data_IF_619931193232
#
_entry.id   IF_619931193232
#
_cell.length_a   1.000
_cell.length_b   1.000
_cell.length_c   1.000
_cell.angle_alpha   90.00
_cell.angle_beta   90.00
_cell.angle_gamma   90.00
#
_symmetry.space_group_name_H-M   'P 1'
#
loop_
_entity.id
_entity.type
_entity.pdbx_description
1 polymer ?
#
# COMPACT_ATOMS: atom_id res chain seq x y z
N UNK A 1 26.29 39.54 -38.76
CA UNK A 1 25.24 39.26 -38.05
C UNK A 1 25.22 37.71 -38.79
N UNK A 2 25.17 36.83 -37.70
CA UNK A 2 24.68 35.85 -37.39
C UNK A 2 24.44 35.24 -36.23
N UNK A 3 23.55 35.10 -35.34
CA UNK A 3 22.12 34.34 -35.66
C UNK A 3 22.11 33.04 -34.41
N UNK A 4 21.70 33.77 -33.17
CA UNK A 4 20.87 33.05 -32.09
C UNK A 4 21.41 31.41 -31.93
N UNK A 5 21.82 30.95 -31.64
CA UNK A 5 21.62 29.17 -30.47
C UNK A 5 20.71 29.59 -30.13
N UNK A 6 19.58 28.76 -30.32
CA UNK A 6 18.43 27.92 -29.72
C UNK A 6 18.82 26.91 -28.96
N UNK A 7 18.25 27.70 -27.49
CA UNK A 7 18.25 26.88 -26.16
C UNK A 7 17.18 25.87 -26.02
N UNK A 8 17.16 24.63 -26.87
CA UNK A 8 16.11 24.14 -26.16
C UNK A 8 15.85 23.38 -25.20
N UNK A 9 14.97 24.05 -24.54
CA UNK A 9 14.74 23.39 -22.98
C UNK A 9 13.78 22.49 -23.12
N UNK A 10 14.19 21.13 -22.95
CA UNK A 10 13.50 20.14 -22.72
C UNK A 10 12.68 20.25 -21.35
N UNK A 11 11.32 20.71 -21.00
CA UNK A 11 10.54 20.39 -19.80
C UNK A 11 10.42 18.91 -19.78
N UNK A 12 11.31 18.90 -18.86
CA UNK A 12 10.58 16.94 -18.01
C UNK A 12 9.69 17.69 -17.70
N UNK A 13 8.48 17.43 -18.08
CA UNK A 13 7.32 17.16 -17.13
C UNK A 13 7.37 16.21 -16.22
N UNK A 14 7.96 16.20 -14.85
CA UNK A 14 7.15 15.87 -14.11
C UNK A 14 6.28 14.22 -14.40
N UNK A 15 5.96 13.09 -14.77
CA UNK A 15 4.61 12.51 -15.64
C UNK A 15 4.06 12.05 -13.97
N UNK A 16 2.81 13.13 -13.66
CA UNK A 16 2.08 12.49 -13.37
C UNK A 16 1.70 11.43 -11.88
N UNK A 17 1.98 12.56 -10.86
CA UNK A 17 1.13 12.24 -9.52
C UNK A 17 -0.11 11.96 -10.03
N UNK A 18 -0.52 11.00 -10.73
CA UNK A 18 -1.93 11.69 -10.88
C UNK A 18 -2.73 10.70 -9.68
N UNK A 19 -4.11 11.20 -9.31
CA UNK A 19 -4.89 10.52 -8.19
C UNK A 19 -5.51 9.32 -8.94
N UNK A 20 -5.40 8.22 -8.37
CA UNK A 20 -6.26 7.13 -9.00
C UNK A 20 -7.35 6.78 -8.29
N UNK A 21 -8.30 6.17 -9.46
CA UNK A 21 -9.89 5.14 -8.74
C UNK A 21 -9.89 3.82 -9.04
N UNK A 22 -9.53 3.09 -8.10
CA UNK A 22 -9.86 2.01 -7.73
C UNK A 22 -11.04 1.51 -7.45
N UNK A 23 -11.78 0.68 -7.99
CA UNK A 23 -13.07 -0.27 -7.59
C UNK A 23 -13.88 1.05 -6.35
N UNK A 24 -14.19 2.13 -7.49
CA UNK A 24 -15.14 3.29 -7.05
C UNK A 24 -14.25 4.42 -5.49
N UNK A 25 -13.12 3.65 -5.63
CA UNK A 25 -12.65 4.63 -4.32
C UNK A 25 -11.02 5.29 -4.66
N UNK A 26 -10.99 6.90 -3.97
CA UNK A 26 -10.14 7.67 -5.07
C UNK A 26 -8.92 7.10 -4.03
N UNK A 27 -7.47 7.57 -4.87
CA UNK A 27 -6.50 6.69 -4.02
C UNK A 27 -5.47 8.19 -4.51
N UNK A 28 -4.41 8.61 -3.68
CA UNK A 28 -3.69 9.81 -3.67
C UNK A 28 -2.51 8.96 -4.35
N UNK A 29 -1.71 10.19 -4.36
CA UNK A 29 -0.42 10.19 -5.24
C UNK A 29 0.45 8.24 -4.51
N UNK A 30 1.03 7.88 -5.75
CA UNK A 30 1.69 6.43 -5.58
C UNK A 30 2.93 7.10 -5.16
N UNK A 31 3.69 6.14 -3.78
CA UNK A 31 4.80 6.35 -2.35
C UNK A 31 5.20 4.71 -2.09
N UNK A 32 6.04 4.62 -1.98
CA UNK A 32 7.04 3.27 -1.57
C UNK A 32 6.26 3.51 -0.01
N UNK A 33 5.65 2.28 0.64
CA UNK A 33 4.98 2.38 1.93
C UNK A 33 5.81 1.08 2.50
N UNK A 34 6.04 1.05 3.85
CA UNK A 34 6.62 0.40 4.96
C UNK A 34 5.09 -0.12 5.85
N UNK A 35 4.63 -1.11 5.80
CA UNK A 35 3.33 -1.07 6.77
C UNK A 35 3.85 -2.68 7.47
N UNK A 36 3.07 -2.14 9.01
CA UNK A 36 2.47 -3.42 9.47
C UNK A 36 1.13 -3.89 8.70
N UNK A 37 0.96 -5.22 8.72
CA UNK A 37 0.31 -5.72 8.83
C UNK A 37 0.04 -7.30 9.56
N UNK A 38 -1.61 -6.78 10.29
CA UNK A 38 -1.83 -8.16 11.10
C UNK A 38 -2.72 -8.44 10.07
N UNK A 39 -2.75 -10.09 10.11
CA UNK A 39 -3.85 -11.14 9.82
C UNK A 39 -4.05 -12.33 10.52
N UNK A 40 -5.21 -12.98 10.51
CA UNK A 40 -5.89 -13.78 11.22
C UNK A 40 -6.59 -14.54 10.12
N UNK A 41 -7.74 -15.32 10.97
CA UNK A 41 -8.62 -16.23 10.23
C UNK A 41 -9.82 -14.87 9.97
N UNK A 42 -10.24 -13.82 10.92
CA UNK A 42 -11.58 -13.08 10.78
C UNK A 42 -11.18 -11.86 9.99
N UNK A 43 -9.63 -10.92 10.36
CA UNK A 43 -9.23 -9.89 9.72
C UNK A 43 -7.91 -9.62 9.21
N UNK A 44 -7.96 -9.29 8.33
CA UNK A 44 -6.51 -8.82 7.77
C UNK A 44 -6.43 -7.37 7.18
N UNK A 45 -5.88 -6.40 7.83
CA UNK A 45 -5.55 -5.23 7.71
C UNK A 45 -4.36 -4.42 7.90
N UNK A 46 -3.71 -3.44 7.35
CA UNK A 46 -2.54 -2.66 7.83
C UNK A 46 -2.97 -2.02 9.20
N UNK A 47 -2.00 -2.20 10.32
CA UNK A 47 -2.33 -1.37 11.61
C UNK A 47 -1.50 0.04 11.85
N UNK A 48 -0.46 -0.14 10.41
CA UNK A 48 0.57 1.11 10.86
C UNK A 48 0.69 0.82 8.89
N UNK A 49 0.33 2.14 8.38
CA UNK A 49 1.91 2.77 7.43
C UNK A 49 2.43 3.54 7.52
N UNK A 50 4.11 4.05 6.77
CA UNK A 50 4.65 5.25 6.61
C UNK A 50 5.32 5.06 5.53
N UNK A 51 5.69 6.10 5.34
CA UNK A 51 6.24 6.65 4.47
C UNK A 51 7.74 7.28 4.71
N UNK A 52 8.60 7.96 3.49
CA UNK A 52 9.99 8.88 3.98
C UNK A 52 9.26 10.28 4.97
N UNK A 53 7.85 10.69 4.70
CA UNK A 53 7.24 11.89 5.53
C UNK A 53 6.65 11.27 6.61
N UNK A 54 6.49 9.81 6.93
CA UNK A 54 6.06 9.83 8.53
C UNK A 54 5.02 8.72 8.52
N UNK A 55 4.56 8.64 9.61
CA UNK A 55 3.06 8.16 9.42
C UNK A 55 1.72 8.25 8.76
N UNK A 56 1.13 7.41 8.34
CA UNK A 56 -0.12 7.51 7.14
C UNK A 56 -1.49 7.41 8.26
N UNK A 57 -1.07 6.67 8.65
CA UNK A 57 -2.75 6.17 9.20
C UNK A 57 -2.57 6.76 10.89
N UNK A 58 -3.60 7.23 11.88
CA UNK A 58 -3.73 7.50 13.00
C UNK A 58 -3.77 6.47 13.52
N UNK A 59 -3.24 6.49 15.34
CA UNK A 59 -3.25 5.68 16.03
C UNK A 59 -4.26 4.73 16.60
N UNK A 60 -4.62 3.69 16.42
CA UNK A 60 -5.81 2.72 17.12
C UNK A 60 -6.71 2.44 15.39
N UNK A 61 -6.04 3.28 14.88
CA UNK A 61 -6.71 3.12 13.16
C UNK A 61 -6.17 1.88 12.49
N UNK A 62 -6.68 1.74 11.27
CA UNK A 62 -6.40 0.77 10.15
C UNK A 62 -6.51 0.89 8.73
N UNK A 63 -5.96 0.35 7.92
CA UNK A 63 -5.98 0.54 6.87
C UNK A 63 -6.54 -1.07 6.08
N UNK A 64 -7.45 -0.75 5.36
CA UNK A 64 -8.04 -2.45 4.55
C UNK A 64 -7.05 -2.50 3.68
N UNK A 65 -7.11 -3.63 2.86
CA UNK A 65 -6.40 -4.19 1.78
C UNK A 65 -6.73 -4.11 0.41
N UNK A 66 -6.45 -3.83 -0.44
CA UNK A 66 -7.00 -3.90 -2.02
C UNK A 66 -5.55 -4.19 -2.85
N UNK A 67 -5.64 -4.84 -3.85
CA UNK A 67 -4.12 -5.18 -4.58
C UNK A 67 -4.44 -5.00 -5.95
N UNK A 68 -4.09 -4.26 -6.94
CA UNK A 68 -3.67 -4.94 -8.19
C UNK A 68 -3.92 -6.37 -8.66
N UNK A 69 -4.08 -6.61 -9.86
CA UNK A 69 -4.34 -8.31 -10.07
C UNK A 69 -2.96 -8.58 -9.57
N UNK A 70 -3.76 -10.36 -8.95
CA UNK A 70 -2.51 -11.36 -8.28
C UNK A 70 -1.69 -10.82 -7.28
N UNK A 71 -1.06 -9.35 -6.86
CA UNK A 71 -0.30 -9.05 -5.94
C UNK A 71 -1.14 -9.43 -4.71
N UNK A 72 -2.42 -9.65 -4.28
CA UNK A 72 -3.04 -10.46 -2.82
C UNK A 72 -2.18 -11.51 -2.66
N UNK A 73 -2.52 -12.42 -3.81
CA UNK A 73 -2.14 -14.30 -4.21
C UNK A 73 -0.60 -14.04 -3.69
N UNK A 74 0.43 -13.25 -4.19
CA UNK A 74 1.98 -12.70 -3.73
C UNK A 74 1.91 -12.59 -2.43
N UNK A 75 1.09 -11.46 -2.09
CA UNK A 75 1.34 -11.23 -0.60
C UNK A 75 1.06 -11.86 0.82
N UNK A 76 0.24 -13.07 0.29
CA UNK A 76 -0.09 -14.30 0.62
C UNK A 76 0.89 -15.20 0.66
N UNK A 77 1.50 -15.60 -0.25
CA UNK A 77 2.15 -16.15 -0.47
C UNK A 77 3.57 -16.28 -0.09
N UNK A 78 4.18 -14.47 0.08
CA UNK A 78 5.18 -14.37 0.37
C UNK A 78 5.43 -14.28 2.51
N UNK A 79 3.78 -14.17 2.91
CA UNK A 79 4.04 -14.36 4.30
C UNK A 79 3.96 -15.51 4.63
N UNK A 80 3.18 -16.62 3.85
CA UNK A 80 2.78 -18.10 3.98
C UNK A 80 4.69 -18.58 3.73
N UNK A 81 5.43 -18.27 3.54
CA UNK A 81 7.15 -18.40 3.42
C UNK A 81 7.81 -17.65 4.22
N UNK A 82 7.61 -16.62 4.62
CA UNK A 82 8.48 -15.37 5.96
C UNK A 82 7.51 -16.51 7.39
N UNK A 83 6.51 -16.98 7.42
CA UNK A 83 6.07 -17.31 8.66
C UNK A 83 5.91 -18.88 8.78
N UNK A 84 6.80 -19.36 7.73
CA UNK A 84 7.10 -21.19 7.26
C UNK A 84 5.59 -21.78 7.53
N UNK A 85 4.40 -21.04 6.78
CA UNK A 85 3.09 -21.40 6.85
C UNK A 85 2.77 -22.33 5.83
N UNK A 86 1.87 -23.85 6.36
CA UNK A 86 1.96 -24.75 5.56
C UNK A 86 0.01 -24.94 5.59
N UNK A 87 -0.28 -24.82 6.38
CA UNK A 87 -1.67 -25.13 6.53
C UNK A 87 -2.25 -24.25 5.26
N UNK A 88 -3.54 -24.38 4.62
CA UNK A 88 -4.25 -24.31 3.45
C UNK A 88 -5.06 -22.59 3.96
N UNK A 89 -5.42 -22.52 5.12
CA UNK A 89 -5.96 -21.06 5.74
C UNK A 89 -4.77 -20.23 5.60
N UNK A 90 -5.40 -18.85 5.34
CA UNK A 90 -4.23 -17.14 5.62
C UNK A 90 -3.36 -17.90 6.80
N UNK A 91 -2.04 -17.22 5.97
CA UNK A 91 -1.52 -17.32 7.09
C UNK A 91 -1.56 -16.13 8.58
N UNK A 92 -1.03 -16.55 9.88
CA UNK A 92 -1.65 -15.79 10.96
C UNK A 92 -0.46 -14.84 11.46
N UNK A 93 -0.64 -13.79 12.01
CA UNK A 93 0.21 -13.23 12.82
C UNK A 93 0.67 -11.20 11.69
N UNK A 94 1.71 -11.00 12.29
CA UNK A 94 2.30 -9.77 12.25
C UNK A 94 3.10 -9.83 10.92
N UNK A 95 2.99 -8.76 9.76
CA UNK A 95 3.98 -8.97 8.92
C UNK A 95 4.52 -7.71 8.84
N UNK A 96 5.70 -6.98 8.83
CA UNK A 96 6.47 -5.97 7.81
C UNK A 96 6.34 -6.00 6.56
N UNK A 97 5.51 -5.50 5.61
CA UNK A 97 5.42 -5.11 4.54
C UNK A 97 5.90 -3.65 3.89
N UNK A 98 7.45 -4.08 2.63
CA UNK A 98 7.39 -3.30 1.66
C UNK A 98 7.13 -3.40 0.41
N UNK A 99 5.89 -2.11 0.41
CA UNK A 99 5.73 -1.93 -1.34
C UNK A 99 5.80 -1.07 -1.66
N UNK A 100 5.15 -0.90 -2.77
CA UNK A 100 4.64 0.37 -3.85
C UNK A 100 3.29 0.58 -3.71
N UNK A 101 2.38 1.61 -3.26
CA UNK A 101 1.06 1.35 -3.54
C UNK A 101 0.57 3.32 -3.09
N UNK A 102 -0.57 3.38 -2.79
CA UNK A 102 -1.86 4.17 -2.61
C UNK A 102 -2.44 4.11 -1.78
N UNK A 103 -2.69 5.74 -0.75
CA UNK A 103 -3.66 5.49 0.51
C UNK A 103 -4.81 5.98 -0.03
N UNK A 104 -6.08 5.91 0.29
CA UNK A 104 -7.33 6.59 -0.19
C UNK A 104 -7.74 7.59 0.27
N UNK A 105 -8.04 8.69 -0.52
CA UNK A 105 -8.18 10.40 -0.35
C UNK A 105 -9.08 10.46 1.20
N UNK A 106 -10.05 9.45 0.99
CA UNK A 106 -11.32 9.46 1.66
C UNK A 106 -11.23 8.80 2.64
N UNK A 107 -11.31 8.98 4.34
CA UNK A 107 -11.39 7.95 4.89
C UNK A 107 -13.14 7.62 4.93
N UNK A 108 -13.51 6.23 5.32
CA UNK A 108 -14.77 5.72 5.95
C UNK A 108 -15.21 5.52 7.22
N UNK A 109 -16.54 5.34 6.98
CA UNK A 109 -16.63 5.04 8.02
C UNK A 109 -16.78 3.92 8.94
N UNK A 110 -16.35 3.31 10.48
CA UNK A 110 -16.02 2.01 11.10
C UNK A 110 -17.72 1.44 11.30
N UNK A 111 -18.06 0.39 10.71
CA UNK A 111 -19.03 0.10 10.92
C UNK A 111 -19.39 -1.25 11.76
N UNK A 112 -18.26 -1.77 11.77
CA UNK A 112 -18.04 -2.69 13.19
C UNK A 112 -16.33 -2.59 13.65
N UNK A 113 -16.47 -3.52 15.10
CA UNK A 113 -15.24 -3.44 15.55
C UNK A 113 -14.34 -4.29 14.88
N UNK A 114 -12.79 -3.74 14.28
CA UNK A 114 -12.03 -4.03 13.90
C UNK A 114 -12.04 -3.75 12.49
N UNK A 115 -12.99 -2.60 11.67
CA UNK A 115 -12.73 -2.25 10.83
C UNK A 115 -11.54 -1.13 10.58
N UNK A 116 -10.86 -0.59 9.25
CA UNK A 116 -10.13 0.09 8.95
C UNK A 116 -11.49 1.37 8.68
N UNK A 117 -10.56 2.28 9.04
CA UNK A 117 -10.77 3.65 8.11
C UNK A 117 -10.31 4.57 6.86
N UNK A 118 -9.27 3.69 6.72
CA UNK A 118 -8.45 3.71 5.34
C UNK A 118 -8.86 2.67 4.48
N UNK A 119 -8.31 2.62 2.82
CA UNK A 119 -7.71 1.44 2.01
C UNK A 119 -6.46 2.03 2.03
N UNK A 120 -5.32 0.79 1.56
CA UNK A 120 -3.97 0.83 1.08
C UNK A 120 -4.33 0.02 -0.40
N UNK A 121 -4.23 0.71 -1.45
CA UNK A 121 -4.33 -0.26 -2.96
C UNK A 121 -2.46 -0.77 -2.90
N UNK A 122 -2.47 -1.60 -3.23
CA UNK A 122 -0.97 -2.42 -3.08
C UNK A 122 -0.71 -2.60 -5.08
N UNK A 123 0.19 -2.11 -5.32
CA UNK A 123 0.22 -1.82 -6.91
C UNK A 123 1.98 -2.84 -7.30
N UNK A 124 2.79 -2.64 -5.90
CA UNK A 124 3.70 -3.78 -5.96
C UNK A 124 4.46 -4.42 -4.83
N UNK A 125 4.54 -5.30 -4.08
CA UNK A 125 4.94 -6.03 -3.69
C UNK A 125 6.26 -6.26 -3.17
N UNK A 126 7.38 -5.47 -2.62
CA UNK A 126 8.47 -5.65 -2.80
C UNK A 126 8.98 -6.59 -1.36
N UNK A 127 8.66 -6.50 0.00
CA UNK A 127 9.18 -7.57 0.56
C UNK A 127 7.99 -7.98 1.96
N UNK A 128 8.19 -8.82 2.13
CA UNK A 128 7.33 -9.23 3.47
C UNK A 128 8.18 -10.10 4.49
N UNK A 129 7.75 -9.96 5.54
CA UNK A 129 8.88 -10.70 6.74
C UNK A 129 7.83 -10.61 7.94
N UNK A 130 8.44 -11.86 8.44
CA UNK A 130 7.31 -11.96 9.60
C UNK A 130 8.04 -11.32 11.11
N UNK A 131 6.91 -10.55 11.81
CA UNK A 131 7.31 -9.74 13.00
C UNK A 131 6.95 -10.76 14.05
N UNK A 132 8.03 -11.24 15.10
CA UNK A 132 7.98 -12.05 15.86
C UNK A 132 7.19 -11.62 16.83
#
# INVERSE_FOLDING_TARGET
MWQFAVLALTSTALAGQQNLTFDGEAFGAQRALTCTWFTNFENSRFEQCQDATGKLLQDGDGASIKCVRGICEQLDAAARKAARWKKPERPWGTFKVVLVGRVSLNPHEKRYLGDATRTVLIEKLTSVRALK
#
